data_IF_969590249255
#
_entry.id   IF_969590249255
#
_cell.length_a   1.000
_cell.length_b   1.000
_cell.length_c   1.000
_cell.angle_alpha   90.00
_cell.angle_beta   90.00
_cell.angle_gamma   90.00
#
_symmetry.space_group_name_H-M   'P 1'
#
loop_
_entity.id
_entity.type
_entity.pdbx_description
1 polymer ?
#
# COMPACT_ATOMS: atom_id res chain seq x y z
N UNK A 1 4.98 -20.84 4.23
CA UNK A 1 4.45 -19.67 4.09
C UNK A 1 5.17 -18.60 4.75
N UNK A 2 5.57 -17.04 4.16
CA UNK A 2 6.70 -16.42 4.53
C UNK A 2 5.94 -14.97 4.37
N UNK A 3 6.35 -14.31 5.88
CA UNK A 3 5.68 -13.05 5.97
C UNK A 3 6.16 -12.03 5.12
N UNK A 4 5.19 -11.28 4.59
CA UNK A 4 5.87 -10.07 3.39
C UNK A 4 6.01 -8.75 3.69
N UNK A 5 6.78 -7.94 3.83
CA UNK A 5 6.17 -6.33 4.09
C UNK A 5 6.23 -5.85 3.27
N UNK A 6 4.69 -5.31 2.51
CA UNK A 6 4.74 -4.30 1.43
C UNK A 6 4.83 -3.30 2.16
N UNK A 7 5.14 -2.16 1.44
CA UNK A 7 4.71 -0.99 1.59
C UNK A 7 5.02 0.49 0.06
N UNK A 8 3.86 1.17 0.37
CA UNK A 8 3.50 1.54 -0.85
C UNK A 8 3.97 2.93 -0.55
N UNK A 9 4.68 4.23 -1.03
CA UNK A 9 4.74 5.42 -0.86
C UNK A 9 3.99 6.35 -2.95
N UNK A 10 3.62 7.05 -2.14
CA UNK A 10 3.08 7.94 -3.57
C UNK A 10 3.48 9.28 -3.42
N UNK A 11 3.47 10.22 -4.42
CA UNK A 11 3.63 11.73 -4.39
C UNK A 11 2.88 12.21 -5.87
N UNK A 12 2.41 13.55 -6.60
CA UNK A 12 2.19 13.18 -7.49
C UNK A 12 3.61 13.97 -8.57
N UNK A 13 4.59 14.28 -7.70
CA UNK A 13 6.09 14.28 -8.68
C UNK A 13 6.77 13.18 -8.51
N UNK A 14 7.02 12.56 -8.05
CA UNK A 14 7.42 11.02 -7.60
C UNK A 14 6.73 9.96 -7.93
N UNK A 15 5.51 9.78 -8.43
CA UNK A 15 4.90 8.44 -8.28
C UNK A 15 4.49 7.64 -7.49
N UNK A 16 4.34 6.36 -8.00
CA UNK A 16 3.80 5.32 -7.15
C UNK A 16 5.60 4.64 -7.27
N UNK A 17 5.49 4.04 -5.95
CA UNK A 17 7.09 3.45 -5.60
C UNK A 17 6.37 1.85 -4.81
N UNK A 18 6.96 0.91 -5.02
CA UNK A 18 7.00 -0.48 -4.24
C UNK A 18 7.96 -0.49 -3.65
N UNK A 19 7.90 -1.26 -2.00
CA UNK A 19 8.87 -1.87 -1.35
C UNK A 19 8.74 -3.02 -0.90
N UNK A 20 9.40 -4.11 -1.11
CA UNK A 20 9.29 -5.32 -0.57
C UNK A 20 10.53 -5.60 0.82
N UNK A 21 10.15 -5.82 1.89
CA UNK A 21 11.02 -6.46 2.18
C UNK A 21 11.89 -5.40 2.82
N UNK A 22 11.45 -4.16 3.14
CA UNK A 22 12.38 -2.54 2.75
C UNK A 22 13.32 -2.29 1.83
N UNK A 23 13.05 -3.03 0.76
CA UNK A 23 13.88 -2.50 -0.43
C UNK A 23 12.89 -1.87 -1.82
N UNK A 24 13.40 -0.99 -2.30
CA UNK A 24 12.30 -0.32 -3.19
C UNK A 24 12.97 -1.67 -4.90
N UNK A 25 11.87 -2.03 -4.98
CA UNK A 25 10.78 -2.91 -5.78
C UNK A 25 10.75 -2.59 -7.28
N UNK A 26 9.93 -1.73 -7.43
CA UNK A 26 9.15 -1.02 -8.90
C UNK A 26 8.41 -0.07 -8.47
N UNK A 27 8.56 1.03 -9.35
CA UNK A 27 7.75 1.80 -9.35
C UNK A 27 7.39 2.69 -10.45
N UNK A 28 6.09 3.68 -10.77
CA UNK A 28 5.37 4.42 -11.86
C UNK A 28 6.36 5.73 -11.50
N UNK A 29 6.78 6.41 -12.36
CA UNK A 29 7.56 8.05 -12.03
C UNK A 29 6.97 8.83 -12.15
N UNK A 30 5.08 9.01 -12.75
CA UNK A 30 4.17 10.09 -13.02
C UNK A 30 3.12 9.65 -12.15
N UNK A 31 3.18 10.67 -11.50
CA UNK A 31 1.94 10.69 -10.04
C UNK A 31 0.26 11.32 -11.17
N UNK A 32 -0.17 10.72 -11.46
CA UNK A 32 -1.50 10.78 -12.23
C UNK A 32 -2.65 10.72 -11.13
N UNK A 33 -3.52 12.33 -10.38
CA UNK A 33 -4.70 11.91 -10.30
C UNK A 33 -6.19 11.82 -10.67
N UNK A 34 -6.38 10.37 -10.93
CA UNK A 34 -7.97 10.06 -10.83
C UNK A 34 -8.73 10.90 -9.91
N UNK A 35 -9.76 11.97 -10.37
CA UNK A 35 -11.02 12.75 -9.77
C UNK A 35 -11.99 11.94 -9.41
N UNK A 36 -12.04 10.98 -10.12
CA UNK A 36 -13.54 9.87 -9.87
C UNK A 36 -12.56 8.35 -9.90
N UNK A 37 -12.90 7.70 -8.46
CA UNK A 37 -12.68 6.35 -8.72
C UNK A 37 -13.63 5.95 -9.63
N UNK A 38 -14.77 6.07 -9.07
CA UNK A 38 -16.10 5.27 -9.95
C UNK A 38 -16.66 4.67 -8.93
N UNK A 39 -15.95 4.07 -7.45
CA UNK A 39 -16.26 3.67 -6.41
C UNK A 39 -17.47 4.49 -5.11
N UNK A 40 -18.71 4.40 -5.11
CA UNK A 40 -19.71 4.81 -4.42
C UNK A 40 -19.36 5.07 -2.86
N UNK A 41 -18.51 3.64 -3.01
CA UNK A 41 -18.20 3.45 -0.91
C UNK A 41 -16.99 4.15 -1.03
N UNK A 42 -17.17 4.93 0.38
CA UNK A 42 -15.87 5.53 1.58
C UNK A 42 -14.75 4.23 2.07
N UNK A 43 -15.86 3.39 2.12
CA UNK A 43 -15.45 2.47 3.21
C UNK A 43 -13.49 1.69 3.07
N UNK A 44 -12.68 1.91 3.66
CA UNK A 44 -11.89 1.35 3.78
C UNK A 44 -11.68 -0.35 4.01
N UNK A 45 -11.91 -1.60 2.79
CA UNK A 45 -11.54 -2.24 3.42
C UNK A 45 -10.31 -3.07 2.88
N UNK A 46 -9.91 -4.50 3.72
CA UNK A 46 -8.72 -5.19 3.35
C UNK A 46 -9.20 -6.84 3.34
N UNK A 47 -8.63 -7.46 2.28
CA UNK A 47 -9.20 -8.82 1.50
C UNK A 47 -10.42 -8.85 1.51
N UNK A 48 -11.06 -7.89 0.51
CA UNK A 48 -11.77 -8.22 -0.44
C UNK A 48 -11.82 -6.56 -0.96
N UNK A 49 -12.63 -6.84 -2.44
CA UNK A 49 -12.69 -5.50 -2.89
C UNK A 49 -14.07 -5.05 -2.50
N UNK A 50 -14.03 -3.54 -2.85
CA UNK A 50 -15.15 -2.51 -1.98
C UNK A 50 -16.45 -2.72 -3.44
N UNK A 51 -17.22 -3.26 -3.72
CA UNK A 51 -18.07 -3.97 -4.07
C UNK A 51 -19.35 -3.41 -3.64
N UNK A 52 -19.62 -3.25 -2.75
CA UNK A 52 -21.12 -3.71 -1.90
C UNK A 52 -21.30 -4.98 -2.06
N UNK A 53 -21.08 -5.98 -3.01
CA UNK A 53 -20.93 -7.83 -2.88
C UNK A 53 -19.76 -8.39 -2.50
N UNK A 54 -19.39 -8.13 -1.54
CA UNK A 54 -18.27 -9.21 -0.81
C UNK A 54 -18.09 -10.51 -1.07
N UNK A 55 -17.43 -10.97 -2.26
CA UNK A 55 -17.57 -12.32 -2.66
C UNK A 55 -16.44 -12.68 -3.27
N UNK A 56 -15.13 -12.48 -3.17
CA UNK A 56 -13.95 -12.03 -3.40
C UNK A 56 -12.63 -11.92 -2.13
N UNK A 57 -12.25 -13.03 -1.68
CA UNK A 57 -11.38 -12.63 -0.83
C UNK A 57 -10.18 -13.12 -0.41
N UNK A 58 -9.54 -12.67 -0.30
CA UNK A 58 -8.05 -12.84 0.05
C UNK A 58 -7.84 -14.14 0.98
N UNK A 59 -7.05 -14.60 0.53
CA UNK A 59 -6.80 -15.98 1.72
C UNK A 59 -5.19 -15.40 2.10
N UNK A 60 -4.95 -15.23 3.15
CA UNK A 60 -4.07 -14.70 4.15
C UNK A 60 -4.57 -14.64 5.47
N UNK A 61 -3.28 -13.61 6.13
CA UNK A 61 -3.15 -13.14 7.41
C UNK A 61 -2.61 -11.41 7.12
N UNK A 62 -3.30 -10.46 7.10
CA UNK A 62 -2.50 -9.41 7.61
C UNK A 62 -2.27 -9.15 9.00
N UNK A 63 -1.07 -8.00 9.38
CA UNK A 63 -0.63 -7.70 10.48
C UNK A 63 -0.13 -6.23 10.23
N UNK A 64 -0.28 -5.47 11.48
CA UNK A 64 0.56 -3.81 11.02
C UNK A 64 0.29 -3.28 10.26
N UNK A 65 -1.02 -3.16 9.84
CA UNK A 65 -1.47 -2.08 8.69
C UNK A 65 -1.45 -0.40 9.24
N UNK A 66 -0.81 0.20 8.70
CA UNK A 66 -0.74 1.72 8.93
C UNK A 66 -1.00 2.19 7.74
N UNK A 67 -1.42 3.37 7.51
CA UNK A 67 -1.46 4.65 6.65
C UNK A 67 -0.55 6.13 6.60
N UNK A 68 0.29 6.40 6.21
CA UNK A 68 0.43 7.99 6.52
C UNK A 68 0.22 8.65 5.65
N UNK A 69 0.08 9.81 6.00
CA UNK A 69 -0.29 10.83 5.49
C UNK A 69 0.77 11.91 4.80
N UNK A 70 2.17 11.18 4.49
CA UNK A 70 3.45 11.70 3.97
C UNK A 70 4.00 10.59 2.99
N UNK A 71 4.79 10.77 2.24
CA UNK A 71 5.57 9.73 1.62
C UNK A 71 7.13 9.45 2.19
N UNK A 72 7.13 8.13 2.50
CA UNK A 72 8.43 7.98 3.38
C UNK A 72 9.57 8.29 2.58
N UNK A 73 10.48 7.98 3.31
CA UNK A 73 11.97 8.28 2.68
C UNK A 73 12.38 6.71 2.75
N UNK A 74 13.37 6.17 1.95
CA UNK A 74 13.91 5.20 1.57
C UNK A 74 14.62 4.87 3.09
N UNK A 75 15.01 5.54 3.94
CA UNK A 75 15.34 5.15 5.67
C UNK A 75 14.62 4.58 6.62
N UNK A 76 13.06 5.98 6.41
CA UNK A 76 12.57 5.61 7.02
C UNK A 76 11.58 3.99 6.93
N UNK A 77 11.64 3.73 6.00
CA UNK A 77 11.07 2.67 4.97
C UNK A 77 11.96 1.46 5.90
N UNK A 78 12.77 1.61 5.48
CA UNK A 78 13.96 0.52 5.70
C UNK A 78 13.91 0.17 7.60
N UNK A 79 13.96 1.66 8.42
CA UNK A 79 13.63 1.52 9.76
C UNK A 79 12.30 0.63 10.20
N UNK A 80 11.28 1.27 9.62
CA UNK A 80 10.10 0.35 9.72
C UNK A 80 10.18 -1.35 9.86
N UNK A 81 10.56 -1.49 8.71
CA UNK A 81 10.67 -3.05 8.22
C UNK A 81 11.62 -3.80 9.27
N UNK A 82 12.37 -2.94 9.76
CA UNK A 82 13.51 -3.97 10.54
C UNK A 82 12.48 -3.63 12.48
N UNK A 83 11.89 -2.81 12.11
CA UNK A 83 11.14 -3.01 13.20
C UNK A 83 9.69 -3.82 13.41
N UNK A 84 9.53 -4.28 12.87
CA UNK A 84 8.59 -4.92 12.36
C UNK A 84 9.08 -6.56 11.92
N UNK A 85 10.02 -7.12 12.23
CA UNK A 85 11.10 -8.53 11.90
C UNK A 85 11.56 -8.46 13.25
#
# INVERSE_FOLDING_TARGET
>A
PYWTHVLFTWTQTEGLKVYINGTFSVGAPIGNVSHNYGDPYADLVIGTGNTGNYNHYATGAFDEFVIWERALSPQDIWMYYKAAI
#
